data_IF_142407997433
#
_entry.id   IF_142407997433
#
_cell.length_a   1.000
_cell.length_b   1.000
_cell.length_c   1.000
_cell.angle_alpha   90.00
_cell.angle_beta   90.00
_cell.angle_gamma   90.00
#
_symmetry.space_group_name_H-M   'P 1'
#
loop_
_entity.id
_entity.type
_entity.pdbx_description
1 polymer ?
#
# COMPACT_ATOMS: atom_id res chain seq x y z
N UNK A 1 -36.07 -25.35 2.48
CA UNK A 1 -35.88 -26.50 3.37
C UNK A 1 -33.65 -25.81 2.99
N UNK A 2 -33.99 -25.61 1.58
CA UNK A 2 -32.06 -25.05 1.16
C UNK A 2 -31.82 -23.75 1.51
N UNK A 3 -32.77 -23.10 1.61
CA UNK A 3 -32.51 -21.73 1.82
C UNK A 3 -31.61 -21.44 3.19
N UNK A 4 -31.99 -22.14 4.23
CA UNK A 4 -31.83 -22.02 5.50
C UNK A 4 -30.39 -22.52 6.40
N UNK A 5 -29.24 -23.03 4.81
CA UNK A 5 -27.84 -23.68 5.56
C UNK A 5 -27.05 -22.81 4.75
N UNK A 6 -27.08 -21.92 4.23
CA UNK A 6 -26.44 -20.72 3.45
C UNK A 6 -26.07 -19.44 4.53
N UNK A 7 -26.70 -19.75 5.95
CA UNK A 7 -26.56 -19.08 7.18
C UNK A 7 -25.56 -18.94 7.95
N UNK A 8 -24.36 -19.86 7.67
CA UNK A 8 -22.61 -19.61 8.41
C UNK A 8 -22.10 -19.80 7.19
N UNK A 9 -22.41 -19.00 6.35
CA UNK A 9 -21.20 -18.72 4.91
C UNK A 9 -20.10 -18.37 5.80
N UNK A 10 -18.76 -18.90 5.35
CA UNK A 10 -17.57 -18.19 5.60
C UNK A 10 -17.45 -16.66 5.30
N UNK A 11 -17.23 -15.68 6.34
CA UNK A 11 -17.17 -14.44 5.47
C UNK A 11 -16.39 -13.42 5.75
N UNK A 12 -15.28 -13.23 4.72
CA UNK A 12 -14.19 -12.22 5.03
C UNK A 12 -14.67 -11.17 6.10
N UNK A 13 -14.11 -10.73 7.53
CA UNK A 13 -13.86 -10.10 8.00
C UNK A 13 -12.90 -9.06 7.78
N UNK A 14 -13.78 -8.09 7.53
CA UNK A 14 -12.68 -6.50 7.04
C UNK A 14 -12.66 -5.17 7.97
N UNK A 15 -11.52 -4.56 8.35
CA UNK A 15 -11.79 -3.82 9.43
C UNK A 15 -11.66 -2.36 8.30
N UNK A 16 -12.86 -1.46 8.70
CA UNK A 16 -12.13 0.19 8.22
C UNK A 16 -11.69 0.90 9.38
N UNK A 17 -10.44 1.27 9.12
CA UNK A 17 -9.98 2.27 10.39
C UNK A 17 -10.72 3.79 9.18
N UNK A 18 -10.91 4.59 10.44
CA UNK A 18 -11.38 6.00 9.84
C UNK A 18 -10.23 6.90 10.47
N UNK A 19 -9.38 7.27 9.22
CA UNK A 19 -8.15 8.25 10.09
C UNK A 19 -8.47 10.03 9.58
N UNK A 20 -7.94 10.22 9.66
CA UNK A 20 -8.00 11.86 9.54
C UNK A 20 -8.15 12.52 7.92
N UNK A 21 -8.62 13.69 8.63
CA UNK A 21 -9.31 14.70 7.25
C UNK A 21 -9.57 14.01 6.44
N UNK A 22 -9.54 13.62 4.58
CA UNK A 22 -10.53 13.48 3.54
C UNK A 22 -10.29 11.76 4.12
N UNK A 23 -10.40 10.64 5.06
CA UNK A 23 -10.36 9.34 5.16
C UNK A 23 -11.74 9.27 5.57
N UNK A 24 -12.93 10.10 5.69
CA UNK A 24 -14.09 9.46 6.13
C UNK A 24 -14.61 9.57 4.57
N UNK A 25 -14.36 10.30 4.14
CA UNK A 25 -15.15 10.14 2.33
C UNK A 25 -14.31 9.14 1.14
N UNK A 26 -13.10 8.76 2.03
CA UNK A 26 -12.43 7.76 1.09
C UNK A 26 -13.00 6.35 1.67
N UNK A 27 -12.95 6.34 2.87
CA UNK A 27 -13.71 4.84 3.52
C UNK A 27 -15.22 4.87 3.16
N UNK A 28 -16.01 5.66 2.94
CA UNK A 28 -17.38 5.85 2.25
C UNK A 28 -17.20 5.13 0.80
N UNK A 29 -16.69 5.85 0.29
CA UNK A 29 -16.12 5.38 -0.98
C UNK A 29 -15.92 4.05 -1.20
N UNK A 30 -15.07 3.39 -0.39
CA UNK A 30 -14.78 2.00 0.10
C UNK A 30 -15.64 1.21 0.36
N UNK A 31 -16.90 1.44 1.33
CA UNK A 31 -17.69 0.80 1.73
C UNK A 31 -19.25 0.53 0.53
N UNK A 32 -19.17 1.56 -0.46
CA UNK A 32 -19.71 1.32 -1.70
C UNK A 32 -19.88 1.00 -2.29
N UNK A 33 -18.39 0.89 -2.99
CA UNK A 33 -17.77 -0.21 -3.79
C UNK A 33 -17.48 -1.40 -3.83
N UNK A 34 -17.31 -1.79 -2.05
CA UNK A 34 -17.54 -3.09 -1.78
C UNK A 34 -18.76 -3.98 -1.92
N UNK A 35 -20.13 -3.21 -1.04
CA UNK A 35 -20.87 -3.37 -1.30
C UNK A 35 -21.64 -3.78 -3.02
N UNK A 36 -20.68 -2.85 -3.94
CA UNK A 36 -21.65 -2.78 -5.54
C UNK A 36 -20.79 -4.30 -6.17
N UNK A 37 -19.67 -4.34 -5.33
CA UNK A 37 -18.99 -6.02 -6.15
C UNK A 37 -19.42 -7.18 -5.44
N UNK A 38 -20.32 -7.32 -4.98
CA UNK A 38 -21.18 -8.24 -4.21
C UNK A 38 -21.66 -9.43 -4.89
N UNK A 39 -22.02 -8.88 -6.18
CA UNK A 39 -22.07 -10.03 -7.18
C UNK A 39 -20.92 -11.04 -7.47
N UNK A 40 -19.78 -10.13 -7.49
CA UNK A 40 -18.41 -10.53 -8.21
C UNK A 40 -17.45 -11.59 -6.96
N UNK A 41 -17.98 -11.42 -6.14
CA UNK A 41 -17.36 -12.06 -4.52
C UNK A 41 -17.45 -13.29 -4.17
N UNK A 42 -16.46 -14.21 -4.21
CA UNK A 42 -17.00 -15.91 -3.57
C UNK A 42 -17.20 -15.96 -2.18
N UNK A 43 -17.35 -14.93 -1.34
CA UNK A 43 -17.51 -15.02 0.11
C UNK A 43 -18.19 -13.58 0.64
N UNK A 44 -19.32 -13.24 1.07
CA UNK A 44 -19.80 -12.15 1.76
C UNK A 44 -18.70 -11.51 2.44
N UNK A 45 -18.69 -10.29 2.38
CA UNK A 45 -18.37 -8.98 3.23
C UNK A 45 -18.57 -9.04 4.43
N UNK A 46 -18.19 -8.49 5.49
CA UNK A 46 -18.23 -8.09 6.93
C UNK A 46 -17.70 -6.99 7.58
N UNK A 47 -17.93 -5.70 7.29
CA UNK A 47 -17.03 -4.90 7.51
C UNK A 47 -17.78 -4.01 9.05
N UNK A 48 -16.53 -3.79 9.50
CA UNK A 48 -16.36 -3.49 10.76
C UNK A 48 -15.65 -2.09 11.03
N UNK A 49 -16.62 -0.80 11.91
CA UNK A 49 -15.50 0.87 11.43
C UNK A 49 -15.23 1.13 12.60
N UNK A 50 -13.99 1.31 12.55
CA UNK A 50 -13.22 1.67 13.73
C UNK A 50 -12.22 2.75 13.90
N UNK A 51 -12.69 4.21 14.71
CA UNK A 51 -11.40 5.61 14.80
C UNK A 51 -10.23 5.21 14.93
N UNK A 52 -9.20 5.90 14.23
CA UNK A 52 -7.92 5.92 14.52
C UNK A 52 -7.42 7.89 14.34
N UNK A 53 -6.38 8.03 14.43
CA UNK A 53 -6.00 9.43 15.01
C UNK A 53 -6.78 10.62 15.56
N UNK A 54 -6.31 11.58 14.88
CA UNK A 54 -6.94 12.87 16.15
C UNK A 54 -8.55 12.19 16.90
N UNK A 55 -9.40 11.32 15.86
CA UNK A 55 -10.76 11.36 16.58
C UNK A 55 -10.70 10.15 18.15
N UNK A 56 -9.35 9.42 17.68
CA UNK A 56 -9.02 8.54 18.77
C UNK A 56 -8.24 8.85 19.73
N UNK A 57 -7.25 10.09 19.51
CA UNK A 57 -6.74 10.77 20.21
C UNK A 57 -7.35 11.97 21.22
N UNK A 58 -8.54 12.32 20.45
CA UNK A 58 -9.77 13.51 21.54
C UNK A 58 -10.48 12.50 22.30
N UNK A 59 -10.83 11.33 21.80
CA UNK A 59 -11.59 9.89 22.56
C UNK A 59 -11.15 9.36 24.18
N UNK A 60 -9.75 9.00 23.62
CA UNK A 60 -9.36 8.14 24.35
C UNK A 60 -7.94 8.69 25.03
N UNK A 61 -7.32 9.90 24.43
CA UNK A 61 -5.89 9.83 24.64
C UNK A 61 -4.49 9.44 24.17
N UNK A 62 -4.91 8.67 22.72
CA UNK A 62 -4.16 7.84 22.19
C UNK A 62 -4.73 7.83 20.60
N UNK A 63 -3.98 7.88 19.47
CA UNK A 63 -3.85 7.72 18.08
C UNK A 63 -4.65 6.42 18.09
N UNK A 64 -4.21 5.54 18.45
CA UNK A 64 -4.56 4.30 18.27
C UNK A 64 -4.70 3.28 19.64
N UNK A 65 -5.63 2.59 19.79
CA UNK A 65 -5.71 1.90 21.08
C UNK A 65 -5.41 0.12 20.55
N UNK A 66 -5.17 -0.09 21.85
CA UNK A 66 -4.72 -1.82 22.01
C UNK A 66 -5.75 -2.42 22.11
N UNK A 67 -7.54 -1.56 22.31
CA UNK A 67 -8.58 -2.58 21.41
C UNK A 67 -8.73 -2.68 19.84
N UNK A 68 -8.25 -1.49 19.42
CA UNK A 68 -8.16 -1.35 17.52
C UNK A 68 -7.61 -2.35 17.25
N UNK A 69 -6.40 -2.55 17.89
CA UNK A 69 -5.06 -3.23 17.94
C UNK A 69 -5.58 -4.79 17.39
N UNK A 70 -6.03 -5.48 18.54
CA UNK A 70 -6.76 -6.58 19.02
C UNK A 70 -7.48 -7.16 17.89
N UNK A 71 -8.76 -6.14 17.66
CA UNK A 71 -9.84 -6.61 16.66
C UNK A 71 -9.10 -6.42 14.92
N UNK A 72 -8.26 -6.02 15.11
CA UNK A 72 -8.13 -5.93 13.54
C UNK A 72 -7.06 -6.85 13.34
N UNK A 73 -6.26 -7.61 14.92
CA UNK A 73 -5.37 -8.96 14.10
C UNK A 73 -6.69 -10.19 14.27
N UNK A 74 -7.75 -10.14 14.25
CA UNK A 74 -9.07 -11.10 14.36
C UNK A 74 -9.57 -10.96 13.28
N UNK A 75 -9.06 -10.01 12.28
CA UNK A 75 -10.15 -9.54 10.89
C UNK A 75 -8.95 -10.51 9.90
N UNK A 76 -9.78 -10.40 8.46
CA UNK A 76 -8.75 -11.23 7.13
C UNK A 76 -8.40 -9.86 6.83
N UNK A 77 -8.99 -8.86 6.64
CA UNK A 77 -8.46 -7.86 6.07
C UNK A 77 -8.45 -6.05 6.89
N UNK A 78 -7.79 -5.51 6.44
CA UNK A 78 -7.84 -4.21 6.84
C UNK A 78 -7.73 -2.92 5.56
N UNK A 79 -8.60 -2.02 6.05
CA UNK A 79 -8.72 -0.95 5.50
C UNK A 79 -8.37 0.68 6.00
N UNK A 80 -6.63 1.30 5.92
CA UNK A 80 -7.12 2.01 6.65
C UNK A 80 -7.16 3.47 5.73
N UNK A 81 -7.66 4.05 5.99
CA UNK A 81 -7.73 5.46 5.38
C UNK A 81 -6.56 6.41 6.20
N UNK A 82 -6.75 7.78 5.71
CA UNK A 82 -5.11 8.56 5.51
C UNK A 82 -5.15 9.00 6.83
N UNK A 83 -3.60 9.09 7.48
CA UNK A 83 -3.71 9.62 8.67
C UNK A 83 -2.90 11.09 8.84
N UNK A 84 -3.10 11.78 9.73
CA UNK A 84 -2.23 13.30 9.73
C UNK A 84 -0.71 13.04 10.53
N UNK A 85 0.16 11.65 10.77
CA UNK A 85 1.17 11.63 11.70
C UNK A 85 1.76 12.42 11.81
N UNK A 86 2.35 13.48 10.98
CA UNK A 86 2.85 14.60 11.13
C UNK A 86 3.03 15.77 12.20
N UNK A 87 1.03 15.48 11.93
CA UNK A 87 0.61 16.53 12.81
C UNK A 87 0.15 16.56 14.64
N UNK A 88 0.55 14.89 14.64
CA UNK A 88 -0.16 14.46 15.81
C UNK A 88 1.28 14.86 17.21
N UNK A 89 0.79 14.89 18.12
CA UNK A 89 1.82 15.12 19.42
C UNK A 89 2.68 14.23 19.65
N UNK A 90 3.84 14.41 20.79
CA UNK A 90 4.45 13.02 21.26
C UNK A 90 4.02 12.40 20.75
N UNK A 91 4.85 11.42 21.12
CA UNK A 91 4.45 9.83 21.75
C UNK A 91 3.96 10.26 22.86
N UNK A 92 4.65 10.23 24.02
CA UNK A 92 4.27 10.07 25.29
C UNK A 92 2.94 11.12 25.80
N UNK A 93 2.59 11.75 24.81
CA UNK A 93 1.10 12.69 25.00
C UNK A 93 -0.26 11.51 23.61
N UNK A 94 0.32 10.56 23.69
CA UNK A 94 -0.45 9.71 23.04
C UNK A 94 -0.19 9.48 21.11
N UNK A 95 0.72 10.50 20.87
CA UNK A 95 0.97 10.74 18.70
C UNK A 95 1.59 9.84 18.53
N UNK A 96 0.55 8.55 18.38
CA UNK A 96 1.74 7.22 17.56
C UNK A 96 1.00 7.45 16.17
N UNK A 97 1.87 6.86 15.20
CA UNK A 97 1.48 6.96 13.88
C UNK A 97 0.95 5.75 13.63
N UNK A 98 -0.67 5.63 13.41
CA UNK A 98 -1.51 4.39 13.69
C UNK A 98 -1.31 3.31 12.57
N UNK A 99 -0.48 4.13 11.48
CA UNK A 99 0.10 2.70 9.97
C UNK A 99 1.63 2.13 10.74
N UNK A 100 2.27 2.74 11.14
CA UNK A 100 3.33 2.45 11.59
C UNK A 100 3.03 1.51 13.15
N UNK A 101 2.35 1.44 13.93
CA UNK A 101 1.98 0.82 14.98
C UNK A 101 1.23 -0.60 14.08
N UNK A 102 0.25 -0.52 13.22
CA UNK A 102 -0.22 -1.49 12.60
C UNK A 102 0.70 -2.58 12.17
N UNK A 103 2.07 -2.02 10.97
CA UNK A 103 2.93 -2.24 10.45
C UNK A 103 3.83 -3.91 11.27
N UNK A 104 3.94 -2.87 12.71
CA UNK A 104 4.77 -3.65 13.68
C UNK A 104 4.00 -4.90 14.30
N UNK A 105 2.68 -4.72 14.50
CA UNK A 105 1.88 -5.27 15.73
C UNK A 105 0.86 -6.23 14.88
N UNK A 106 1.57 -5.86 13.64
CA UNK A 106 0.94 -7.27 12.00
C UNK A 106 1.80 -8.07 12.19
N UNK A 107 2.62 -7.62 12.06
CA UNK A 107 4.16 -8.24 11.58
C UNK A 107 3.87 -7.78 9.66
N UNK A 108 3.46 -7.08 8.99
CA UNK A 108 3.16 -6.29 7.61
C UNK A 108 4.44 -6.10 7.17
N UNK A 109 4.98 -7.46 6.62
CA UNK A 109 6.99 -7.43 5.99
C UNK A 109 6.95 -6.79 4.38
N UNK A 110 5.67 -6.89 4.17
CA UNK A 110 5.87 -5.86 2.43
C UNK A 110 4.97 -5.24 2.32
N UNK A 111 5.53 -3.84 1.95
CA UNK A 111 4.85 -3.20 1.08
C UNK A 111 4.53 -2.86 -0.64
N UNK A 112 3.44 -3.74 -0.95
CA UNK A 112 3.15 -3.95 -2.64
C UNK A 112 3.05 -2.58 -2.95
N UNK A 113 3.77 -2.01 -4.13
CA UNK A 113 3.39 -0.83 -4.62
C UNK A 113 3.14 -0.86 -6.00
N UNK A 114 2.02 -0.87 -6.42
CA UNK A 114 2.45 -0.67 -8.17
C UNK A 114 2.24 0.50 -8.43
N UNK A 115 2.81 1.19 -9.76
CA UNK A 115 2.75 2.11 -10.20
C UNK A 115 2.65 2.22 -11.87
N UNK A 116 1.94 2.63 -12.73
CA UNK A 116 1.35 2.35 -14.03
C UNK A 116 0.78 3.36 -14.35
N UNK A 117 0.81 3.84 -15.44
CA UNK A 117 0.23 4.38 -16.97
C UNK A 117 -0.74 4.06 -17.57
N UNK A 118 -2.02 5.17 -17.09
CA UNK A 118 -3.12 4.59 -17.40
C UNK A 118 -3.69 5.29 -18.89
N UNK A 119 -4.26 4.44 -19.78
CA UNK A 119 -4.78 5.29 -20.69
C UNK A 119 -5.30 6.56 -20.77
N UNK A 120 -5.35 7.78 -21.76
CA UNK A 120 -5.44 8.81 -21.48
C UNK A 120 -5.40 9.81 -20.51
N UNK A 121 -4.54 9.88 -19.51
CA UNK A 121 -3.77 10.21 -18.75
C UNK A 121 -2.56 10.65 -19.12
N UNK A 122 -2.04 11.93 -18.70
CA UNK A 122 -0.74 12.45 -18.48
C UNK A 122 0.11 11.71 -18.13
N UNK A 123 1.40 11.35 -18.02
CA UNK A 123 2.73 10.72 -17.50
C UNK A 123 3.92 10.95 -17.93
N UNK A 124 5.01 10.92 -17.03
CA UNK A 124 6.06 11.97 -17.20
C UNK A 124 7.40 11.12 -17.84
N UNK A 125 6.83 10.14 -18.55
CA UNK A 125 7.73 9.31 -19.44
C UNK A 125 7.39 9.03 -20.60
N UNK A 126 8.94 8.83 -21.13
CA UNK A 126 8.92 8.75 -22.96
C UNK A 126 7.93 7.29 -23.09
N UNK A 127 7.70 6.39 -22.64
CA UNK A 127 7.11 5.22 -23.02
C UNK A 127 5.97 4.80 -21.41
N UNK A 128 4.76 4.29 -21.91
CA UNK A 128 3.86 3.89 -20.92
C UNK A 128 4.71 2.87 -19.86
N UNK A 129 4.21 2.48 -19.21
CA UNK A 129 4.89 1.18 -17.90
C UNK A 129 4.14 1.22 -17.06
N UNK A 130 3.88 -0.36 -16.32
CA UNK A 130 4.30 -0.79 -15.28
C UNK A 130 4.62 -1.49 -14.51
N UNK A 131 4.87 -1.30 -13.20
CA UNK A 131 5.49 -1.83 -12.70
C UNK A 131 5.36 -2.04 -11.09
N UNK A 132 5.98 -3.09 -10.50
CA UNK A 132 5.23 -3.09 -9.06
C UNK A 132 6.50 -2.53 -8.12
N UNK A 133 6.56 -2.31 -6.78
CA UNK A 133 7.72 -2.40 -6.19
C UNK A 133 7.40 -2.40 -4.91
N UNK A 134 8.27 -3.90 -4.42
CA UNK A 134 7.70 -4.34 -3.47
C UNK A 134 9.05 -3.74 -2.55
N UNK A 135 8.74 -3.33 -1.40
CA UNK A 135 9.24 -2.49 -0.13
C UNK A 135 9.26 -3.37 1.24
N UNK A 136 10.25 -3.72 1.21
CA UNK A 136 10.59 -4.10 2.82
C UNK A 136 9.89 -2.90 3.65
N UNK A 137 8.97 -3.65 4.87
CA UNK A 137 8.64 -2.91 5.63
C UNK A 137 8.52 -2.79 7.07
N UNK A 138 9.37 -3.24 7.80
CA UNK A 138 9.87 -3.10 8.89
C UNK A 138 11.43 -2.73 9.82
N UNK A 139 12.12 -2.96 8.70
CA UNK A 139 13.57 -2.45 8.95
C UNK A 139 13.94 -1.74 8.32
N UNK A 140 15.43 -1.64 7.77
CA UNK A 140 16.25 -0.40 7.18
C UNK A 140 16.46 0.60 8.75
N UNK A 141 16.32 2.09 7.85
CA UNK A 141 16.08 3.02 9.39
C UNK A 141 15.17 3.22 9.78
N UNK A 142 13.69 2.54 9.80
CA UNK A 142 12.57 1.97 10.62
C UNK A 142 13.33 1.13 11.73
N UNK A 143 14.45 0.64 11.91
CA UNK A 143 14.98 -0.19 13.08
C UNK A 143 14.05 0.17 14.50
N UNK A 144 13.31 1.20 14.62
CA UNK A 144 12.63 1.74 16.26
C UNK A 144 11.48 0.48 16.24
N UNK A 145 11.04 0.06 14.69
CA UNK A 145 10.20 -0.52 14.95
C UNK A 145 9.84 -2.33 14.95
N UNK A 146 11.01 -2.63 15.55
CA UNK A 146 11.01 -3.78 15.52
C UNK A 146 11.93 -4.12 16.47
N UNK A 147 12.19 -3.63 17.40
CA UNK A 147 13.55 -3.52 18.60
C UNK A 147 12.92 -3.61 19.73
N UNK A 148 13.11 -4.33 20.63
CA UNK A 148 12.95 -4.78 22.03
C UNK A 148 13.07 -3.77 22.89
N UNK A 149 14.82 -3.04 22.96
CA UNK A 149 14.81 -1.84 23.35
C UNK A 149 15.51 -0.92 22.85
N UNK A 150 15.51 0.91 23.35
CA UNK A 150 16.38 1.60 22.51
C UNK A 150 15.13 2.20 20.99
N UNK A 151 16.20 2.92 20.51
CA UNK A 151 15.36 3.76 19.66
C UNK A 151 16.29 3.54 18.47
N UNK A 152 15.75 4.03 16.63
CA UNK A 152 17.11 3.64 15.84
C UNK A 152 17.67 4.94 15.31
N UNK A 153 17.56 5.83 16.44
CA UNK A 153 18.50 7.36 16.15
C UNK A 153 19.01 7.43 18.17
N UNK A 154 20.12 8.03 18.01
CA UNK A 154 20.67 8.75 19.42
C UNK A 154 21.41 9.99 19.16
N UNK A 155 21.66 10.64 20.16
CA UNK A 155 22.86 11.50 20.01
C UNK A 155 23.55 11.50 21.09
N UNK A 156 25.40 11.01 21.03
CA UNK A 156 26.21 10.65 21.73
C UNK A 156 27.05 12.50 22.46
N UNK A 157 26.72 13.42 21.17
CA UNK A 157 26.68 14.03 21.45
C UNK A 157 25.67 15.67 21.08
N UNK A 158 25.74 16.97 21.28
CA UNK A 158 24.95 17.81 21.09
C UNK A 158 25.00 17.89 19.48
N UNK A 159 26.33 17.82 19.06
CA UNK A 159 26.83 17.79 17.66
C UNK A 159 26.52 16.73 16.02
N UNK A 160 26.35 15.41 17.16
CA UNK A 160 26.52 14.27 16.56
C UNK A 160 25.10 13.29 17.05
N UNK A 161 24.31 13.22 15.73
CA UNK A 161 23.54 12.19 15.79
C UNK A 161 23.70 11.17 14.94
N UNK A 162 23.53 9.70 15.34
CA UNK A 162 23.17 8.74 14.52
C UNK A 162 22.10 7.66 14.32
N UNK A 163 22.17 7.29 13.46
CA UNK A 163 21.22 6.75 13.22
C UNK A 163 21.51 5.03 12.41
N UNK A 164 20.87 4.05 13.12
CA UNK A 164 20.94 2.92 13.12
C UNK A 164 20.00 1.51 12.33
N UNK A 165 20.68 1.21 11.04
CA UNK A 165 20.20 0.50 9.95
C UNK A 165 20.51 -0.79 9.73
N UNK A 166 18.68 -1.48 10.82
CA UNK A 166 18.80 -2.79 10.46
C UNK A 166 18.12 -3.43 9.61
N UNK A 167 19.36 -4.88 8.96
CA UNK A 167 19.03 -5.53 7.84
C UNK A 167 19.22 -7.41 8.35
N UNK A 168 18.20 -7.66 7.98
CA UNK A 168 18.06 -9.40 8.67
C UNK A 168 18.15 -10.04 7.22
N UNK A 169 18.68 -11.04 7.52
CA UNK A 169 18.74 -12.37 6.37
C UNK A 169 16.94 -12.73 6.52
N UNK A 170 16.58 -13.00 7.35
CA UNK A 170 15.24 -13.27 7.47
C UNK A 170 14.24 -12.21 6.70
N UNK A 171 13.96 -11.21 7.52
CA UNK A 171 12.97 -10.41 6.41
C UNK A 171 13.52 -9.85 4.99
N UNK A 172 15.08 -9.74 4.57
CA UNK A 172 15.61 -9.96 3.24
C UNK A 172 14.75 -11.11 2.45
N UNK A 173 15.17 -12.12 2.98
CA UNK A 173 14.44 -13.22 2.35
C UNK A 173 12.45 -13.54 2.37
N UNK A 174 12.03 -13.02 3.28
CA UNK A 174 10.91 -13.04 3.09
C UNK A 174 10.13 -11.88 2.09
N UNK A 175 10.98 -10.03 1.96
CA UNK A 175 9.94 -9.85 0.76
C UNK A 175 10.62 -10.20 -0.20
N UNK A 176 12.18 -11.07 -0.20
CA UNK A 176 12.20 -11.16 -1.62
C UNK A 176 11.59 -12.55 -2.53
N UNK A 177 10.93 -13.24 -1.39
CA UNK A 177 10.28 -14.45 -1.65
C UNK A 177 8.69 -13.81 -2.50
N UNK A 178 8.54 -12.33 -1.90
CA UNK A 178 6.89 -12.14 -2.21
C UNK A 178 7.16 -11.27 -3.27
N UNK A 179 8.23 -11.24 -3.81
CA UNK A 179 8.17 -10.37 -4.85
C UNK A 179 8.57 -11.55 -6.27
N UNK A 180 9.34 -12.45 -6.05
CA UNK A 180 9.26 -13.47 -6.76
C UNK A 180 8.09 -14.26 -7.34
N UNK A 181 7.08 -14.26 -6.01
CA UNK A 181 5.57 -15.03 -6.21
C UNK A 181 5.10 -13.75 -6.84
N UNK A 182 5.47 -12.26 -7.06
CA UNK A 182 4.13 -11.50 -7.74
C UNK A 182 4.74 -11.58 -9.35
N UNK A 183 6.37 -11.86 -9.22
CA UNK A 183 6.99 -11.67 -10.95
C UNK A 183 5.88 -12.48 -11.35
N UNK A 184 5.72 -13.65 -10.68
CA UNK A 184 5.21 -14.96 -11.50
C UNK A 184 4.14 -15.00 -11.85
N UNK A 185 3.45 -14.19 -11.06
CA UNK A 185 1.85 -13.25 -12.00
C UNK A 185 2.03 -12.68 -13.19
N UNK A 186 3.19 -11.74 -13.21
CA UNK A 186 3.06 -10.88 -14.31
C UNK A 186 3.76 -11.91 -15.48
N UNK A 187 3.36 -10.64 -16.45
CA UNK A 187 3.87 -11.33 -17.96
C UNK A 187 5.59 -11.16 -18.56
N UNK A 188 6.11 -9.99 -17.94
CA UNK A 188 7.53 -10.40 -17.78
C UNK A 188 8.52 -10.80 -17.01
N UNK A 189 7.86 -11.80 -16.02
CA UNK A 189 8.17 -12.65 -15.59
C UNK A 189 10.00 -12.01 -14.69
N UNK A 190 10.12 -10.93 -14.68
CA UNK A 190 11.61 -10.15 -14.14
C UNK A 190 11.77 -9.73 -12.42
N UNK A 191 12.60 -9.95 -12.03
CA UNK A 191 12.79 -9.18 -10.81
C UNK A 191 14.18 -8.84 -10.69
N UNK A 192 14.06 -7.10 -10.40
CA UNK A 192 15.66 -6.40 -9.63
C UNK A 192 15.53 -6.02 -8.73
N UNK A 193 16.68 -6.53 -8.02
CA UNK A 193 16.61 -5.95 -6.75
C UNK A 193 17.71 -4.59 -6.72
N UNK A 194 17.14 -3.51 -6.15
CA UNK A 194 17.87 -2.54 -5.97
C UNK A 194 18.27 -1.95 -4.90
N UNK A 195 19.84 -1.67 -4.68
CA UNK A 195 20.63 -1.79 -3.45
C UNK A 195 21.65 -0.45 -3.72
N UNK A 196 22.49 -0.37 -2.59
CA UNK A 196 23.73 0.68 -2.02
C UNK A 196 24.46 -0.15 -1.50
N UNK A 197 25.25 -1.85 -1.92
CA UNK A 197 26.24 -2.34 -1.70
C UNK A 197 27.44 -2.05 -1.18
N UNK A 198 27.74 -1.15 -2.86
CA UNK A 198 29.41 -0.34 -3.01
C UNK A 198 29.29 0.03 -2.17
N UNK A 199 28.64 1.19 -1.39
CA UNK A 199 28.87 1.15 -0.32
C UNK A 199 28.22 0.68 1.45
N UNK A 200 27.45 0.25 1.11
CA UNK A 200 26.52 -0.54 2.80
C UNK A 200 26.90 -1.81 2.76
N UNK A 201 28.41 -2.41 2.27
CA UNK A 201 28.95 -3.87 2.07
C UNK A 201 27.83 -4.69 2.64
N UNK A 202 27.85 -4.27 3.88
CA UNK A 202 27.59 -5.68 5.01
C UNK A 202 26.07 -5.76 5.22
N UNK A 203 25.01 -4.45 5.42
CA UNK A 203 23.47 -4.80 5.35
C UNK A 203 23.44 -4.63 3.83
N UNK A 204 23.38 -3.75 2.96
CA UNK A 204 22.90 -4.43 1.43
C UNK A 204 23.69 -5.38 1.08
N UNK A 205 24.87 -5.97 1.47
CA UNK A 205 25.20 -7.13 1.04
C UNK A 205 24.43 -8.47 1.49
N UNK A 206 24.20 -8.04 2.75
CA UNK A 206 23.15 -9.26 3.25
C UNK A 206 21.95 -9.33 2.72
N UNK A 207 21.64 -8.41 1.91
CA UNK A 207 20.23 -8.15 1.24
C UNK A 207 20.36 -8.68 0.25
N UNK A 208 20.95 -8.55 -0.77
CA UNK A 208 21.45 -9.54 -1.69
C UNK A 208 21.49 -10.54 -1.64
N UNK A 209 22.33 -10.99 -0.78
CA UNK A 209 22.56 -12.82 -0.74
C UNK A 209 21.34 -13.11 -0.52
N UNK A 210 20.39 -12.85 0.37
CA UNK A 210 19.25 -13.41 0.83
C UNK A 210 18.57 -13.30 -0.49
N UNK A 211 18.17 -12.36 -1.04
CA UNK A 211 17.28 -12.59 -2.63
C UNK A 211 18.30 -13.04 -3.84
N UNK A 212 19.64 -12.98 -4.04
CA UNK A 212 20.39 -14.23 -4.75
C UNK A 212 19.48 -16.05 -4.19
N UNK A 213 19.91 -16.20 -3.07
CA UNK A 213 19.25 -17.24 -2.49
C UNK A 213 17.63 -17.88 -2.56
N UNK A 214 16.69 -16.54 -2.81
CA UNK A 214 15.37 -16.69 -3.35
C UNK A 214 15.16 -16.96 -4.61
N UNK A 215 16.25 -16.37 -5.34
CA UNK A 215 16.28 -16.11 -6.82
C UNK A 215 16.50 -17.64 -7.61
N UNK A 216 17.70 -18.04 -6.88
CA UNK A 216 17.79 -19.55 -7.28
C UNK A 216 16.57 -20.80 -7.38
N UNK A 217 15.36 -20.21 -6.77
CA UNK A 217 14.01 -21.16 -6.44
C UNK A 217 13.53 -21.10 -7.41
N UNK A 218 13.64 -19.78 -8.47
CA UNK A 218 13.19 -19.08 -9.63
C UNK A 218 13.69 -19.40 -10.43
N UNK A 219 14.21 -20.56 -11.07
CA UNK A 219 14.57 -20.37 -12.40
C UNK A 219 13.99 -20.00 -14.03
N UNK A 220 12.46 -19.88 -13.97
CA UNK A 220 12.05 -19.43 -14.93
C UNK A 220 11.51 -17.69 -14.62
N UNK A 221 12.63 -17.04 -13.63
CA UNK A 221 12.28 -15.23 -13.73
C UNK A 221 13.64 -14.93 -14.10
N UNK A 222 13.50 -14.23 -14.76
CA UNK A 222 15.04 -13.05 -15.23
C UNK A 222 15.13 -12.34 -14.01
N UNK A 223 16.49 -12.53 -13.19
CA UNK A 223 16.82 -11.70 -12.51
C UNK A 223 18.04 -10.82 -12.58
N UNK A 224 18.04 -9.91 -11.77
CA UNK A 224 19.03 -8.33 -11.97
C UNK A 224 19.20 -7.57 -10.78
N UNK A 225 20.48 -6.97 -11.14
CA UNK A 225 20.57 -6.14 -9.78
C UNK A 225 21.11 -4.87 -10.39
N UNK A 226 20.58 -3.84 -9.48
CA UNK A 226 21.10 -2.27 -10.15
C UNK A 226 21.01 -1.47 -8.42
N UNK A 227 21.85 -0.30 -8.52
CA UNK A 227 22.23 0.24 -7.65
C UNK A 227 21.02 1.47 -7.59
N UNK A 228 20.90 1.65 -6.36
CA UNK A 228 19.55 2.94 -6.15
C UNK A 228 19.90 4.06 -7.30
N UNK A 229 20.64 4.66 -7.18
CA UNK A 229 21.12 5.54 -8.30
C UNK A 229 21.21 5.62 -9.43
N UNK A 230 21.52 4.31 -9.72
CA UNK A 230 21.41 4.04 -11.35
C UNK A 230 19.58 3.47 -11.91
N UNK A 231 18.97 2.64 -10.80
CA UNK A 231 17.61 3.10 -10.90
C UNK A 231 17.11 4.16 -10.97
N UNK A 232 17.07 4.83 -9.70
CA UNK A 232 16.71 6.18 -10.31
C UNK A 232 16.71 6.39 -11.69
N UNK A 233 18.20 6.63 -12.03
CA UNK A 233 17.95 7.30 -13.59
C UNK A 233 17.03 6.68 -14.66
N UNK A 234 17.40 5.45 -14.37
CA UNK A 234 16.36 4.10 -15.08
C UNK A 234 14.92 4.29 -14.94
N UNK A 235 14.35 4.41 -14.01
CA UNK A 235 12.71 4.83 -13.66
C UNK A 235 12.33 6.12 -14.72
N UNK A 236 13.18 7.01 -14.46
CA UNK A 236 12.74 8.09 -15.31
C UNK A 236 13.09 7.97 -16.80
N UNK A 237 14.27 7.70 -16.99
CA UNK A 237 14.76 7.38 -18.93
C UNK A 237 13.54 6.18 -19.38
N UNK A 238 13.88 4.69 -18.97
CA UNK A 238 13.37 3.43 -19.35
C UNK A 238 12.66 3.17 -18.19
N UNK A 239 11.89 3.49 -17.57
CA UNK A 239 10.84 2.18 -16.50
C UNK A 239 9.87 0.92 -17.22
N UNK A 240 9.85 0.85 -18.46
CA UNK A 240 9.31 0.00 -18.90
C UNK A 240 10.98 -1.26 -19.20
N UNK A 241 11.83 -1.17 -18.47
CA UNK A 241 13.00 -1.90 -18.50
C UNK A 241 12.62 -2.67 -17.24
N UNK A 242 11.72 -2.43 -16.18
CA UNK A 242 11.45 -3.01 -14.95
C UNK A 242 9.99 -3.44 -14.93
N UNK A 243 10.04 -4.63 -14.47
CA UNK A 243 9.05 -5.68 -14.28
C UNK A 243 8.28 -5.49 -12.26
N UNK A 244 9.21 -6.02 -12.01
CA UNK A 244 8.94 -5.93 -10.23
C UNK A 244 10.37 -5.55 -9.53
N UNK A 245 10.42 -5.00 -9.08
CA UNK A 245 11.71 -3.87 -8.21
C UNK A 245 11.29 -4.53 -6.78
N UNK A 246 12.40 -5.10 -6.08
CA UNK A 246 12.71 -5.32 -4.72
C UNK A 246 13.68 -4.60 -4.22
N UNK A 247 13.21 -4.33 -2.70
CA UNK A 247 14.25 -3.23 -2.07
C UNK A 247 14.16 -3.25 -0.80
N UNK A 248 15.07 -2.77 0.08
CA UNK A 248 14.98 -2.00 1.45
C UNK A 248 13.87 -1.13 1.55
N UNK A 249 13.35 -0.87 2.58
CA UNK A 249 12.20 -0.03 3.24
C UNK A 249 12.55 1.42 2.86
N UNK A 250 13.28 2.31 2.98
CA UNK A 250 13.97 3.74 2.86
C UNK A 250 13.60 4.10 0.57
N UNK A 251 14.70 3.05 0.66
CA UNK A 251 14.88 2.98 -0.83
C UNK A 251 13.26 2.83 -1.24
N UNK A 252 13.04 1.69 -1.04
CA UNK A 252 11.32 1.82 -1.73
C UNK A 252 9.88 2.67 -1.65
N UNK A 253 10.08 3.18 -0.51
CA UNK A 253 9.50 4.47 -0.19
C UNK A 253 9.60 5.54 -1.19
N UNK A 254 11.30 6.02 -1.32
CA UNK A 254 11.37 6.85 -2.15
C UNK A 254 11.08 6.37 -3.77
N UNK A 255 11.68 5.30 -4.16
CA UNK A 255 11.35 4.68 -5.62
C UNK A 255 10.09 4.70 -5.77
N UNK A 256 9.11 4.06 -5.01
CA UNK A 256 7.53 4.28 -5.22
C UNK A 256 6.61 5.29 -5.19
N UNK A 257 7.20 6.27 -4.30
CA UNK A 257 6.42 7.80 -4.86
C UNK A 257 7.10 8.53 -6.04
N UNK A 258 8.89 8.28 -6.36
CA UNK A 258 8.82 8.65 -7.75
C UNK A 258 7.82 8.13 -9.25
N UNK A 259 8.32 6.25 -8.95
CA UNK A 259 7.14 6.10 -9.91
C UNK A 259 5.82 6.36 -9.84
N UNK A 260 5.39 6.35 -8.88
CA UNK A 260 3.55 7.40 -8.76
C UNK A 260 3.75 8.41 -9.75
N UNK A 261 4.32 9.02 -8.92
CA UNK A 261 4.65 10.58 -9.91
C UNK A 261 5.20 10.77 -11.40
N UNK A 262 6.24 9.48 -11.81
CA UNK A 262 6.08 9.35 -13.33
C UNK A 262 5.21 8.73 -13.52
N UNK A 263 4.11 7.89 -13.21
CA UNK A 263 3.15 7.26 -13.80
C UNK A 263 1.54 8.07 -14.03
N UNK A 264 2.17 9.62 -13.38
CA UNK A 264 1.07 10.65 -13.39
C UNK A 264 0.17 11.20 -12.42
N UNK A 265 -0.05 10.09 -11.51
CA UNK A 265 -0.22 10.79 -9.71
C UNK A 265 0.10 9.84 -8.56
N UNK A 266 0.71 10.46 -7.58
CA UNK A 266 -0.10 9.92 -6.07
C UNK A 266 -1.17 9.30 -6.12
N UNK A 267 -1.79 10.08 -6.54
CA UNK A 267 -3.14 9.70 -6.36
C UNK A 267 -3.83 8.32 -7.28
N UNK A 268 -3.15 8.08 -8.13
CA UNK A 268 -3.67 6.93 -8.66
C UNK A 268 -2.44 5.64 -8.22
N UNK A 269 -1.57 5.69 -7.39
CA UNK A 269 -0.81 4.35 -7.02
C UNK A 269 -1.86 3.94 -5.29
N UNK A 270 -2.45 2.54 -5.65
CA UNK A 270 -2.34 1.96 -4.89
C UNK A 270 -1.05 0.92 -3.62
N UNK A 271 -1.48 1.20 -2.26
CA UNK A 271 -0.60 0.25 -1.54
C UNK A 271 -1.27 -0.77 -0.53
N UNK A 272 -0.77 -1.86 -0.66
CA UNK A 272 -1.14 -2.93 0.37
C UNK A 272 0.13 -3.78 1.46
N UNK A 273 -0.65 -3.53 2.06
CA UNK A 273 0.68 -3.66 3.20
C UNK A 273 0.55 -5.18 3.93
N UNK A 274 1.42 -6.11 3.11
CA UNK A 274 0.89 -7.61 3.49
C UNK A 274 1.88 -8.00 4.56
N UNK A 275 1.25 -9.04 5.75
CA UNK A 275 1.99 -10.11 6.85
C UNK A 275 1.29 -11.50 6.19
N UNK A 276 1.88 -12.42 6.81
CA UNK A 276 1.76 -14.14 7.02
C UNK A 276 -0.02 -14.16 6.89
N UNK A 277 -0.78 -13.51 7.51
CA UNK A 277 -2.51 -13.97 7.89
C UNK A 277 -3.12 -12.84 7.81
N UNK A 278 -2.41 -11.52 7.76
CA UNK A 278 -3.48 -10.43 7.24
C UNK A 278 -2.80 -9.34 6.48
N UNK A 279 -3.61 -8.53 5.57
CA UNK A 279 -3.10 -7.71 5.03
C UNK A 279 -3.74 -6.01 4.99
N UNK A 280 -3.18 -5.19 5.18
CA UNK A 280 -3.65 -3.78 5.13
C UNK A 280 -3.90 -2.70 3.91
N UNK A 281 -4.76 -2.24 3.16
CA UNK A 281 -5.07 -1.80 2.08
C UNK A 281 -4.61 -0.25 2.92
N UNK A 282 -4.23 0.88 2.05
CA UNK A 282 -4.20 2.16 2.70
C UNK A 282 -3.62 2.67 1.35
N UNK A 283 -4.25 4.20 1.03
CA UNK A 283 -3.58 4.87 0.09
C UNK A 283 -1.82 5.27 -0.17
N UNK A 284 -1.34 5.58 -1.43
CA UNK A 284 0.01 6.20 -0.92
C UNK A 284 0.03 7.59 -0.35
N UNK A 285 -0.79 8.33 -0.63
CA UNK A 285 -1.29 10.10 -0.30
C UNK A 285 -1.39 9.93 1.25
N UNK A 286 -1.38 11.19 1.91
CA UNK A 286 -1.60 11.54 2.89
C UNK A 286 -3.10 12.21 3.41
N UNK A 287 -3.57 12.62 4.40
CA UNK A 287 -4.73 12.97 4.75
C UNK A 287 -5.69 14.35 4.43
N UNK A 288 -4.72 15.51 3.88
CA UNK A 288 -5.00 15.99 3.05
C UNK A 288 -6.08 17.23 3.62
N UNK A 289 -5.63 17.77 5.11
CA UNK A 289 -6.48 18.67 5.84
C UNK A 289 -7.45 19.72 5.29
N UNK A 290 -7.12 20.18 4.49
CA UNK A 290 -7.30 21.67 3.66
C UNK A 290 -8.24 21.19 2.69
N UNK A 291 -8.99 19.72 1.91
CA UNK A 291 -9.99 19.92 1.61
C UNK A 291 -10.97 18.96 1.96
N UNK A 292 -10.43 18.45 3.42
CA UNK A 292 -11.41 17.37 4.21
C UNK A 292 -12.66 17.89 4.23
N UNK A 293 -13.65 17.26 3.67
CA UNK A 293 -15.45 17.75 4.02
C UNK A 293 -15.82 18.29 2.88
N UNK A 294 -14.68 18.93 1.75
CA UNK A 294 -15.29 19.54 0.50
C UNK A 294 -15.77 18.06 -0.21
N UNK A 295 -15.63 16.99 -0.52
CA UNK A 295 -15.97 15.61 -1.48
C UNK A 295 -15.34 16.47 -2.90
N UNK A 296 -13.81 16.66 -2.68
CA UNK A 296 -13.14 17.02 -3.82
C UNK A 296 -11.34 15.90 -3.47
N UNK A 297 -12.16 14.63 -2.85
CA UNK A 297 -10.65 13.98 -2.77
C UNK A 297 -10.85 12.80 -3.84
N UNK A 298 -9.99 12.44 -4.42
CA UNK A 298 -10.01 11.58 -5.38
C UNK A 298 -9.67 10.01 -4.40
N UNK A 299 -10.90 8.67 -4.83
CA UNK A 299 -10.62 7.83 -4.26
C UNK A 299 -9.84 6.49 -5.08
N UNK A 300 -9.42 6.87 -5.95
CA UNK A 300 -8.54 5.90 -6.42
C UNK A 300 -7.77 5.03 -6.17
N UNK A 301 -6.50 5.60 -5.63
CA UNK A 301 -5.76 5.42 -5.06
C UNK A 301 -6.04 4.11 -3.69
N UNK A 302 -6.86 4.70 -2.84
CA UNK A 302 -7.96 3.81 -1.89
C UNK A 302 -8.30 2.73 -2.26
N UNK A 303 -9.23 2.60 -3.45
CA UNK A 303 -10.11 1.97 -3.76
C UNK A 303 -9.11 0.85 -4.69
N UNK A 304 -7.80 1.34 -5.61
CA UNK A 304 -7.26 0.12 -5.72
C UNK A 304 -6.22 -0.55 -4.91
N UNK A 305 -5.84 -0.18 -3.84
CA UNK A 305 -5.70 -0.87 -2.23
C UNK A 305 -6.70 -1.53 -1.81
N UNK A 306 -8.14 -1.32 -1.82
CA UNK A 306 -9.36 -2.02 -1.69
C UNK A 306 -8.89 -3.19 -2.99
N UNK A 307 -9.17 -3.34 -4.17
CA UNK A 307 -9.06 -4.01 -5.30
C UNK A 307 -7.70 -5.04 -4.76
N UNK A 308 -6.68 -4.77 -4.38
CA UNK A 308 -4.83 -5.21 -4.09
C UNK A 308 -5.29 -6.73 -2.51
N UNK A 309 -6.60 -5.72 -1.65
CA UNK A 309 -6.57 -6.59 -1.09
C UNK A 309 -7.39 -7.50 -0.67
N UNK A 310 -8.71 -7.40 -1.87
CA UNK A 310 -9.57 -8.29 -2.41
C UNK A 310 -9.02 -9.35 -3.11
N UNK A 311 -7.96 -9.14 -4.03
CA UNK A 311 -6.75 -10.09 -4.42
C UNK A 311 -6.46 -11.27 -3.71
N UNK A 312 -5.68 -10.38 -2.58
CA UNK A 312 -4.93 -11.43 -1.08
C UNK A 312 -5.88 -12.04 -0.75
N UNK A 313 -6.76 -11.65 -0.63
CA UNK A 313 -8.70 -12.57 -0.21
C UNK A 313 -8.61 -13.94 -1.06
N UNK A 314 -8.38 -13.77 -2.16
CA UNK A 314 -8.59 -14.72 -3.00
C UNK A 314 -9.59 -14.25 -4.22
N UNK A 315 -10.48 -13.29 -3.84
CA UNK A 315 -11.62 -12.63 -4.58
C UNK A 315 -11.14 -12.12 -5.78
N UNK A 316 -10.51 -12.59 -6.94
CA UNK A 316 -9.43 -12.12 -7.81
C UNK A 316 -10.38 -11.36 -9.19
N UNK A 317 -12.27 -12.40 -9.14
CA UNK A 317 -12.82 -11.77 -10.45
C UNK A 317 -12.83 -10.44 -9.50
N UNK A 318 -13.47 -10.17 -8.41
CA UNK A 318 -13.85 -8.50 -7.93
C UNK A 318 -12.76 -7.72 -8.20
N UNK A 319 -11.76 -8.25 -7.51
CA UNK A 319 -10.61 -7.37 -7.92
C UNK A 319 -10.20 -6.92 -9.34
N UNK A 320 -10.01 -8.08 -9.89
CA UNK A 320 -10.13 -7.59 -11.54
C UNK A 320 -11.08 -6.39 -11.93
N UNK A 321 -12.69 -6.71 -11.59
CA UNK A 321 -13.41 -5.75 -12.13
C UNK A 321 -13.37 -4.86 -11.33
N UNK A 322 -12.83 -4.79 -10.08
CA UNK A 322 -13.04 -2.87 -10.04
C UNK A 322 -11.71 -2.27 -10.55
N UNK A 323 -10.40 -2.93 -10.69
CA UNK A 323 -9.50 -2.04 -11.60
C UNK A 323 -10.12 -1.91 -13.18
N UNK A 324 -10.16 -2.83 -13.68
CA UNK A 324 -11.03 -2.62 -15.49
C UNK A 324 -11.82 -1.58 -15.17
N UNK A 325 -12.87 -1.26 -14.14
CA UNK A 325 -13.92 -0.16 -14.10
C UNK A 325 -13.17 1.06 -13.94
N UNK A 326 -12.06 1.09 -13.23
CA UNK A 326 -11.52 2.10 -12.88
C UNK A 326 -10.67 2.42 -13.71
N UNK A 327 -9.93 1.96 -14.64
CA UNK A 327 -9.18 2.14 -15.94
C UNK A 327 -10.01 2.83 -16.92
N UNK A 328 -10.73 1.99 -17.06
CA UNK A 328 -11.94 2.78 -18.09
C UNK A 328 -12.39 3.68 -17.58
N UNK A 329 -12.53 4.42 -16.38
CA UNK A 329 -13.24 5.47 -16.26
C UNK A 329 -12.48 6.29 -16.03
N UNK A 330 -11.13 6.61 -15.77
CA UNK A 330 -9.81 7.47 -16.26
C UNK A 330 -9.44 7.33 -17.78
N UNK A 331 -10.07 6.89 -18.41
CA UNK A 331 -9.67 7.12 -19.85
C UNK A 331 -10.22 7.67 -20.57
N UNK A 332 -11.72 8.49 -20.02
CA UNK A 332 -11.57 9.71 -20.26
C UNK A 332 -12.24 10.97 -19.53
N UNK A 333 -12.21 12.05 -19.59
CA UNK A 333 -11.83 13.27 -18.79
C UNK A 333 -13.26 13.66 -18.17
N UNK A 334 -14.27 13.06 -18.74
CA UNK A 334 -15.63 12.72 -17.87
C UNK A 334 -15.54 11.44 -16.71
N UNK A 335 -14.72 10.76 -17.07
CA UNK A 335 -14.68 9.97 -15.61
C UNK A 335 -13.73 10.26 -14.46
N UNK A 336 -13.15 11.50 -14.62
CA UNK A 336 -11.83 11.73 -13.43
C UNK A 336 -12.48 12.98 -12.47
N UNK A 337 -11.45 13.07 -11.49
CA UNK A 337 -11.52 14.19 -10.59
C UNK A 337 -11.00 15.21 -11.17
N UNK A 338 -10.85 16.27 -10.24
CA UNK A 338 -10.50 17.54 -11.01
C UNK A 338 -8.63 17.56 -10.92
N UNK A 339 -8.41 16.94 -10.01
CA UNK A 339 -7.13 16.91 -9.58
C UNK A 339 -6.09 15.85 -11.07
N UNK A 340 -7.27 15.18 -11.46
CA UNK A 340 -7.29 14.45 -12.95
C UNK A 340 -7.34 14.93 -14.22
N UNK A 341 -7.59 16.76 -14.27
CA UNK A 341 -8.13 17.44 -15.35
C UNK A 341 -10.20 16.69 -15.80
N UNK A 342 -10.43 15.94 -14.73
CA UNK A 342 -11.65 15.74 -14.81
C UNK A 342 -12.49 16.82 -14.29
N UNK A 343 -14.27 16.72 -13.98
CA UNK A 343 -15.24 17.40 -13.29
C UNK A 343 -16.16 16.94 -12.08
N UNK A 344 -15.71 15.36 -11.56
CA UNK A 344 -16.33 14.71 -11.07
C UNK A 344 -15.98 14.90 -9.31
N UNK A 345 -16.61 14.85 -8.43
CA UNK A 345 -16.55 15.09 -7.03
C UNK A 345 -16.41 13.56 -6.29
N UNK A 346 -15.94 13.32 -5.46
CA UNK A 346 -15.69 12.14 -4.72
C UNK A 346 -16.56 11.05 -4.49
N UNK A 347 -17.44 11.79 -3.96
CA UNK A 347 -19.03 10.72 -4.36
C UNK A 347 -19.68 10.68 -5.74
N UNK A 348 -19.53 11.47 -6.33
CA UNK A 348 -19.99 11.54 -8.04
C UNK A 348 -19.00 10.21 -8.67
N UNK A 349 -17.74 10.60 -8.44
CA UNK A 349 -16.41 9.40 -9.16
C UNK A 349 -17.33 7.80 -8.63
N UNK A 350 -17.30 7.90 -7.21
CA UNK A 350 -18.15 6.58 -6.53
C UNK A 350 -18.85 6.04 -7.16
N UNK A 351 -20.01 7.23 -6.97
CA UNK A 351 -21.51 6.74 -7.43
C UNK A 351 -21.81 5.77 -9.19
N UNK A 352 -20.85 6.50 -9.83
CA UNK A 352 -20.59 6.20 -11.34
C UNK A 352 -19.80 5.03 -11.41
N UNK A 353 -18.69 4.74 -10.35
CA UNK A 353 -18.10 3.61 -10.18
C UNK A 353 -18.78 2.44 -10.11
N UNK A 354 -19.83 2.69 -8.73
CA UNK A 354 -20.52 1.52 -8.68
C UNK A 354 -22.13 1.49 -9.53
N UNK A 355 -22.72 2.46 -10.39
CA UNK A 355 -22.76 1.97 -11.50
C UNK A 355 -22.77 1.19 -12.49
N UNK A 356 -21.49 1.39 -13.23
CA UNK A 356 -20.83 0.48 -14.32
C UNK A 356 -20.82 -0.63 -12.99
N UNK A 357 -20.25 -1.18 -11.91
CA UNK A 357 -19.68 -2.34 -11.16
C UNK A 357 -21.60 -3.25 -11.47
N UNK A 358 -22.62 -2.81 -10.98
CA UNK A 358 -23.68 -3.27 -11.79
C UNK A 358 -24.15 -3.56 -12.67
N UNK A 359 -23.40 -3.09 -13.61
CA UNK A 359 -23.49 -3.62 -15.21
C UNK A 359 -25.05 -2.30 -15.51
N UNK A 360 -25.07 -1.70 -15.19
CA UNK A 360 -25.84 -0.50 -15.57
C UNK A 360 -25.30 1.04 -16.41
#
# INVERSE_FOLDING_TARGET
RRSRILAMADKHKICCLDGDGISTELITSCVAVIDALAPYLTKAVELSHHQVGFASLKAHGITITEQVISVVSESDGIILGPVSHADYPDVEAGGLNPSGVLRKSLSLFANIRPARCYNGLPHYTQTAFDIVIMRENLEGFYADRNMVAGTGEFMPTDDVALAVRKITRTASRDIARAAFEQAHKRSQKKVTSVHKANVMRLSDGLFLDAVREVAAEYPDIEYTEMLVDAATAMLVRAPQDFDVIVTTNMFGDILSELASELAGSLGLGGSLNKGKTVAMAQAQHGSAPDIAGRNLANPVSLLLSVAMLLDDLGESEASGRLETEISDMLSAPSGRTADLGGMLSCSAFTKQLCERLAGR
#
